data_IF_173529630001
#
_entry.id   IF_173529630001
#
_cell.length_a   1.000
_cell.length_b   1.000
_cell.length_c   1.000
_cell.angle_alpha   90.00
_cell.angle_beta   90.00
_cell.angle_gamma   90.00
#
_symmetry.space_group_name_H-M   'P 1'
#
loop_
_entity.id
_entity.type
_entity.pdbx_description
1 polymer ?
#
# COMPACT_ATOMS: atom_id res chain seq x y z
N UNK A 1 -35.68 -2.29 -23.97
CA UNK A 1 -34.93 -3.05 -23.09
C UNK A 1 -33.40 -2.90 -23.21
N UNK A 2 -32.59 -3.00 -24.31
CA UNK A 2 -31.44 -3.60 -24.62
C UNK A 2 -30.33 -1.81 -23.59
N UNK A 3 -31.42 -0.71 -23.42
CA UNK A 3 -30.40 0.27 -22.72
C UNK A 3 -30.35 0.19 -21.84
N UNK A 4 -31.80 -1.00 -20.89
CA UNK A 4 -31.53 -0.93 -19.46
C UNK A 4 -30.80 -2.00 -18.78
N UNK A 5 -30.30 -2.97 -20.10
CA UNK A 5 -29.52 -3.80 -19.85
C UNK A 5 -28.56 -3.30 -19.30
N UNK A 6 -27.69 -2.42 -20.34
CA UNK A 6 -26.78 -1.74 -20.21
C UNK A 6 -26.21 -1.01 -19.10
N UNK A 7 -27.33 0.01 -18.61
CA UNK A 7 -27.36 0.69 -17.61
C UNK A 7 -26.83 -0.08 -16.17
N UNK A 8 -27.18 -1.27 -15.97
CA UNK A 8 -27.32 -2.60 -15.06
C UNK A 8 -25.91 -2.84 -14.74
N UNK A 9 -25.17 -3.31 -16.11
CA UNK A 9 -23.93 -3.73 -16.39
C UNK A 9 -22.92 -2.76 -15.76
N UNK A 10 -23.43 -1.34 -16.47
CA UNK A 10 -22.22 -0.80 -15.74
C UNK A 10 -22.72 -0.13 -14.06
N UNK A 11 -23.36 -0.01 -14.02
CA UNK A 11 -23.85 -0.20 -12.26
C UNK A 11 -23.10 -1.01 -11.40
N UNK A 12 -23.45 -2.72 -11.78
CA UNK A 12 -22.57 -3.88 -11.41
C UNK A 12 -21.46 -3.77 -11.39
N UNK A 13 -20.79 -3.12 -12.50
CA UNK A 13 -19.19 -2.75 -12.72
C UNK A 13 -18.95 -2.05 -11.67
N UNK A 14 -19.32 -0.70 -11.73
CA UNK A 14 -18.92 0.24 -10.76
C UNK A 14 -18.68 -0.69 -9.54
N UNK A 15 -20.24 -1.18 -8.94
CA UNK A 15 -20.13 -1.67 -7.55
C UNK A 15 -19.34 -2.45 -7.49
N UNK A 16 -18.52 -3.34 -8.51
CA UNK A 16 -17.75 -4.36 -7.99
C UNK A 16 -16.42 -3.95 -8.15
N UNK A 17 -15.86 -2.91 -8.82
CA UNK A 17 -14.50 -1.95 -8.66
C UNK A 17 -14.48 -1.05 -7.82
N UNK A 18 -15.85 -0.66 -7.02
CA UNK A 18 -15.71 0.36 -5.95
C UNK A 18 -15.72 -0.87 -4.64
N UNK A 19 -16.04 -1.85 -4.59
CA UNK A 19 -15.98 -3.17 -3.82
C UNK A 19 -14.15 -3.20 -3.48
N UNK A 20 -13.76 -3.59 -4.64
CA UNK A 20 -12.37 -3.92 -4.68
C UNK A 20 -11.52 -3.22 -4.10
N UNK A 21 -11.61 -1.71 -4.91
CA UNK A 21 -10.56 -0.28 -4.76
C UNK A 21 -10.80 -0.04 -3.31
N UNK A 22 -11.48 -0.17 -2.37
CA UNK A 22 -11.53 0.07 -1.48
C UNK A 22 -11.44 -1.30 -0.06
N UNK A 23 -10.99 -2.39 -0.71
CA UNK A 23 -10.88 -3.36 0.01
C UNK A 23 -11.77 -4.10 1.32
N UNK A 24 -12.87 -4.05 0.72
CA UNK A 24 -14.04 -4.45 1.78
C UNK A 24 -14.01 -5.94 1.39
N UNK A 25 -13.13 -6.60 1.56
CA UNK A 25 -12.84 -8.36 1.67
C UNK A 25 -13.66 -9.13 2.82
N UNK A 26 -13.84 -8.16 4.08
CA UNK A 26 -14.68 -8.71 5.09
C UNK A 26 -16.26 -7.77 5.60
N UNK A 27 -16.61 -7.46 4.59
CA UNK A 27 -17.81 -6.59 4.61
C UNK A 27 -18.94 -6.86 4.22
N UNK A 28 -20.00 -6.99 5.41
CA UNK A 28 -21.08 -7.54 4.64
C UNK A 28 -21.73 -7.03 3.73
N UNK A 29 -21.67 -6.23 3.42
CA UNK A 29 -22.22 -5.28 2.36
C UNK A 29 -21.35 -4.42 1.61
N UNK A 30 -20.83 -4.93 1.06
CA UNK A 30 -19.59 -4.17 0.08
C UNK A 30 -20.16 -3.21 -1.55
N UNK A 31 -21.47 -3.55 -1.39
CA UNK A 31 -22.15 -2.78 -2.92
C UNK A 31 -23.39 -2.47 -2.26
N UNK A 32 -24.33 -1.62 -3.13
CA UNK A 32 -25.33 -1.40 -3.38
C UNK A 32 -26.26 -1.77 -4.31
N UNK A 33 -27.30 -2.06 -4.58
CA UNK A 33 -28.44 -2.67 -5.30
C UNK A 33 -28.81 -1.15 -6.07
N UNK A 34 -29.56 -1.44 -7.33
CA UNK A 34 -29.85 -0.35 -8.32
C UNK A 34 -30.83 0.32 -7.28
N UNK A 35 -31.85 -0.04 -6.55
CA UNK A 35 -32.62 0.81 -6.12
C UNK A 35 -32.05 1.39 -4.67
N UNK A 36 -30.23 0.91 -4.28
CA UNK A 36 -29.76 1.38 -3.36
C UNK A 36 -29.78 0.61 -1.92
N UNK A 37 -30.46 -0.55 -1.81
CA UNK A 37 -30.22 -1.56 -1.18
C UNK A 37 -28.96 -2.34 -0.47
N UNK A 38 -28.55 -2.42 0.78
CA UNK A 38 -27.04 -3.21 0.39
C UNK A 38 -26.93 -4.88 0.22
N UNK A 39 -26.27 -4.75 -0.48
CA UNK A 39 -25.95 -6.37 -0.91
C UNK A 39 -24.58 -7.31 -0.60
N UNK A 40 -24.52 -8.46 -0.08
CA UNK A 40 -23.66 -8.89 0.29
C UNK A 40 -22.47 -9.12 -1.46
N UNK A 41 -21.38 -9.80 -0.65
CA UNK A 41 -20.95 -10.22 -1.79
C UNK A 41 -20.74 -11.15 -2.43
N UNK A 42 -21.63 -12.59 -2.67
CA UNK A 42 -22.43 -13.47 -3.29
C UNK A 42 -23.81 -13.07 -4.04
N UNK A 43 -24.34 -12.05 -3.57
CA UNK A 43 -25.00 -11.16 -4.56
C UNK A 43 -24.38 -10.24 -5.32
N UNK A 44 -23.74 -9.74 -5.52
CA UNK A 44 -22.79 -8.83 -5.75
C UNK A 44 -22.64 -9.33 -7.34
N UNK A 45 -21.71 -10.62 -6.77
CA UNK A 45 -20.57 -11.29 -8.21
C UNK A 45 -22.10 -12.25 -8.62
N UNK A 46 -23.04 -12.48 -8.50
CA UNK A 46 -24.04 -13.22 -8.89
C UNK A 46 -24.89 -12.09 -9.89
N UNK A 47 -25.14 -10.96 -9.44
CA UNK A 47 -25.37 -9.91 -10.37
C UNK A 47 -24.85 -9.10 -11.36
N UNK A 48 -23.69 -9.30 -11.23
CA UNK A 48 -22.13 -8.69 -11.94
C UNK A 48 -22.44 -10.26 -12.78
N UNK A 49 -22.52 -11.62 -12.59
CA UNK A 49 -22.19 -12.52 -13.10
C UNK A 49 -23.25 -12.08 -14.30
N UNK A 50 -24.78 -12.04 -14.04
CA UNK A 50 -26.15 -11.59 -14.65
C UNK A 50 -26.15 -10.63 -15.58
N UNK A 51 -25.10 -9.55 -14.99
CA UNK A 51 -26.03 -8.27 -16.16
C UNK A 51 -24.27 -8.11 -16.77
N UNK A 52 -23.04 -8.78 -16.34
CA UNK A 52 -21.72 -8.61 -17.52
C UNK A 52 -21.16 -10.23 -17.89
N UNK A 53 -22.27 -10.61 -18.81
CA UNK A 53 -21.69 -12.10 -19.14
C UNK A 53 -20.60 -12.55 -19.92
N UNK A 54 -20.19 -11.49 -20.95
CA UNK A 54 -18.70 -11.40 -21.08
C UNK A 54 -17.53 -11.12 -20.00
N UNK A 55 -17.72 -11.12 -18.95
CA UNK A 55 -16.51 -10.66 -17.61
C UNK A 55 -16.85 -11.56 -16.86
N UNK A 56 -17.39 -13.16 -17.20
CA UNK A 56 -17.68 -13.76 -15.96
C UNK A 56 -16.13 -13.90 -15.52
N UNK A 57 -14.93 -14.17 -16.11
CA UNK A 57 -13.45 -13.95 -15.18
C UNK A 57 -13.57 -13.25 -14.61
N UNK A 58 -13.74 -12.01 -14.77
CA UNK A 58 -13.33 -11.10 -13.86
C UNK A 58 -14.33 -11.10 -12.20
N UNK A 59 -15.72 -11.59 -12.25
CA UNK A 59 -16.08 -12.31 -11.40
C UNK A 59 -15.64 -13.53 -10.58
N UNK A 60 -14.61 -14.27 -11.25
CA UNK A 60 -14.10 -15.21 -10.46
C UNK A 60 -12.83 -14.68 -9.44
N UNK A 61 -12.27 -14.53 -10.64
CA UNK A 61 -11.02 -13.40 -10.10
C UNK A 61 -11.27 -12.51 -9.06
N UNK A 62 -12.85 -11.56 -8.50
CA UNK A 62 -12.75 -10.82 -7.49
C UNK A 62 -13.14 -11.86 -6.33
N UNK A 63 -13.74 -13.13 -6.78
CA UNK A 63 -14.06 -14.23 -5.81
C UNK A 63 -12.53 -14.43 -4.73
N UNK A 64 -11.76 -15.26 -6.06
CA UNK A 64 -10.62 -15.73 -5.16
C UNK A 64 -10.29 -14.44 -4.88
N UNK A 65 -9.52 -13.44 -5.31
CA UNK A 65 -8.82 -12.57 -4.59
C UNK A 65 -9.44 -12.14 -3.33
N UNK A 66 -10.54 -12.03 -2.92
CA UNK A 66 -11.57 -11.98 -1.70
C UNK A 66 -11.43 -13.20 -0.70
N UNK A 67 -11.30 -14.01 -0.94
CA UNK A 67 -10.93 -15.54 -0.43
C UNK A 67 -9.55 -15.19 0.09
N UNK A 68 -8.45 -15.34 -0.98
CA UNK A 68 -6.88 -15.08 -0.44
C UNK A 68 -6.72 -14.18 0.48
N UNK A 69 -7.59 -13.28 0.44
CA UNK A 69 -7.52 -11.63 1.27
C UNK A 69 -8.05 -12.05 2.75
N UNK A 70 -9.19 -13.07 2.93
CA UNK A 70 -9.42 -13.17 4.40
C UNK A 70 -9.18 -14.21 4.63
N UNK A 71 -8.18 -15.53 3.98
CA UNK A 71 -7.13 -16.31 4.02
C UNK A 71 -6.02 -15.70 5.00
N UNK A 72 -5.42 -14.74 4.03
CA UNK A 72 -4.55 -14.20 4.90
C UNK A 72 -4.45 -13.33 6.26
N UNK A 73 -5.64 -12.80 6.91
CA UNK A 73 -5.41 -12.86 8.67
C UNK A 73 -5.07 -14.13 9.13
N UNK A 74 -4.24 -13.25 10.55
CA UNK A 74 -3.77 -14.11 10.92
C UNK A 74 -4.63 -15.45 11.87
N UNK A 75 -3.67 -16.00 12.51
CA UNK A 75 -4.69 -17.18 13.57
C UNK A 75 -4.53 -17.05 14.66
N UNK A 76 -5.76 -16.67 15.60
CA UNK A 76 -7.14 -17.02 15.47
C UNK A 76 -7.97 -16.06 14.79
N UNK A 77 -8.14 -16.02 14.15
CA UNK A 77 -9.13 -14.85 13.69
C UNK A 77 -10.89 -15.28 13.75
N UNK A 78 -11.39 -14.22 15.04
CA UNK A 78 -12.81 -14.26 14.96
C UNK A 78 -13.79 -13.26 13.73
N UNK A 79 -14.26 -14.27 12.74
CA UNK A 79 -14.55 -14.07 11.62
C UNK A 79 -15.96 -13.22 12.09
N UNK A 80 -16.53 -12.97 12.79
CA UNK A 80 -17.29 -12.09 13.31
C UNK A 80 -16.95 -10.76 13.53
N UNK A 81 -15.99 -10.50 13.57
CA UNK A 81 -15.49 -8.73 14.28
C UNK A 81 -14.10 -8.38 13.41
N UNK A 82 -13.98 -9.03 11.98
CA UNK A 82 -13.21 -8.62 11.18
C UNK A 82 -13.10 -7.22 10.67
N UNK A 83 -12.24 -6.23 11.19
CA UNK A 83 -12.63 -4.98 10.91
C UNK A 83 -11.31 -4.64 9.41
N UNK A 84 -11.30 -3.25 8.91
CA UNK A 84 -10.32 -3.06 7.46
C UNK A 84 -9.21 -2.93 8.24
N UNK A 85 -9.06 -3.03 9.58
CA UNK A 85 -7.51 -2.04 10.12
C UNK A 85 -7.30 -3.80 10.43
N UNK A 86 -7.81 -4.88 10.71
CA UNK A 86 -6.80 -6.32 10.73
C UNK A 86 -6.30 -6.46 9.01
N UNK A 87 -7.41 -5.89 8.09
CA UNK A 87 -6.87 -6.40 6.99
C UNK A 87 -5.52 -5.45 6.42
N UNK A 88 -5.13 -4.33 7.22
CA UNK A 88 -4.35 -3.43 7.03
C UNK A 88 -2.89 -4.09 7.26
N UNK A 89 -2.73 -5.21 8.21
CA UNK A 89 -1.95 -5.85 8.31
C UNK A 89 -0.06 -5.42 9.25
N UNK A 90 -0.64 -4.82 10.08
CA UNK A 90 0.22 -3.89 11.14
C UNK A 90 0.60 -4.18 12.43
N UNK A 91 -0.36 -5.58 12.94
CA UNK A 91 -0.22 -6.04 13.66
C UNK A 91 0.38 -7.26 14.68
N UNK A 92 1.53 -7.45 13.40
CA UNK A 92 2.41 -8.69 13.97
C UNK A 92 3.57 -8.46 13.99
N UNK A 93 4.19 -7.34 13.48
CA UNK A 93 5.55 -7.18 13.45
C UNK A 93 6.08 -6.66 14.30
N UNK A 94 6.75 -7.36 15.13
CA UNK A 94 8.01 -7.38 16.59
C UNK A 94 8.61 -5.34 16.53
N UNK A 95 8.04 -4.85 17.73
CA UNK A 95 8.11 -3.52 17.43
C UNK A 95 9.75 -3.24 17.58
N UNK A 96 9.89 -2.29 16.55
CA UNK A 96 10.88 -1.47 15.98
C UNK A 96 11.92 -2.66 14.87
N UNK A 97 11.35 -3.88 14.54
CA UNK A 97 12.50 -4.51 13.53
C UNK A 97 11.92 -4.43 12.32
N UNK A 98 13.21 -4.33 11.74
CA UNK A 98 13.27 -4.37 9.89
C UNK A 98 12.77 -5.50 9.58
N UNK A 99 12.34 -6.53 10.43
CA UNK A 99 12.32 -7.69 9.29
C UNK A 99 11.32 -7.53 8.67
N UNK A 100 11.24 -7.67 7.44
CA UNK A 100 9.86 -8.02 6.25
C UNK A 100 8.94 -8.96 6.57
N UNK A 101 8.67 -9.72 7.51
CA UNK A 101 7.44 -10.51 8.12
C UNK A 101 7.54 -11.82 6.91
N UNK A 102 6.40 -12.40 7.02
CA UNK A 102 5.53 -13.09 6.63
C UNK A 102 4.29 -13.08 5.41
N UNK A 103 4.32 -11.54 5.47
CA UNK A 103 3.38 -10.60 5.21
C UNK A 103 2.94 -11.31 3.81
N UNK A 104 1.72 -11.27 3.39
CA UNK A 104 1.23 -12.83 2.29
C UNK A 104 1.09 -13.76 2.37
N UNK A 105 1.92 -14.89 3.22
CA UNK A 105 2.17 -16.16 3.51
C UNK A 105 1.04 -16.75 4.32
N UNK A 106 0.29 -18.11 3.87
CA UNK A 106 -0.72 -18.18 4.38
C UNK A 106 0.03 -18.96 5.83
N UNK A 107 -0.71 -19.34 6.64
CA UNK A 107 -0.79 -20.04 7.69
C UNK A 107 -0.72 -21.50 7.30
N UNK A 108 -0.24 -22.66 8.09
CA UNK A 108 -0.39 -24.00 7.19
C UNK A 108 -1.87 -24.36 7.64
N UNK A 109 -2.59 -24.11 8.68
CA UNK A 109 -4.48 -24.55 8.39
C UNK A 109 -5.02 -24.11 7.28
N UNK A 110 -4.87 -23.06 6.81
CA UNK A 110 -5.08 -22.35 5.40
C UNK A 110 -4.57 -22.51 4.37
N UNK A 111 -3.41 -23.48 3.86
CA UNK A 111 -3.14 -24.16 2.66
C UNK A 111 -4.01 -24.32 1.92
N UNK A 112 -4.59 -25.90 2.25
CA UNK A 112 -5.49 -26.57 1.30
C UNK A 112 -6.76 -25.57 0.81
N UNK A 113 -7.71 -24.69 1.66
CA UNK A 113 -8.21 -23.79 1.29
C UNK A 113 -7.97 -22.98 -0.09
N UNK A 114 -6.95 -22.28 0.07
CA UNK A 114 -5.85 -21.29 -0.95
C UNK A 114 -5.48 -22.28 -2.11
N UNK A 115 -5.20 -23.36 -2.43
CA UNK A 115 -5.13 -24.32 -3.08
C UNK A 115 -6.04 -24.80 -4.07
N UNK A 116 -7.51 -25.11 -3.83
CA UNK A 116 -8.47 -25.46 -3.87
C UNK A 116 -8.86 -24.00 -5.45
N UNK A 117 -8.85 -22.74 -4.42
CA UNK A 117 -8.88 -21.34 -5.08
C UNK A 117 -7.83 -21.20 -6.27
N UNK A 118 -6.62 -21.70 -6.19
CA UNK A 118 -5.68 -21.84 -6.99
C UNK A 118 -5.58 -22.70 -8.28
N UNK A 119 -6.22 -23.29 -7.86
CA UNK A 119 -7.22 -24.92 -9.07
C UNK A 119 -8.28 -24.48 -9.56
N UNK A 120 -8.63 -23.71 -9.32
CA UNK A 120 -10.25 -22.84 -9.80
C UNK A 120 -9.69 -21.89 -10.68
N UNK A 121 -8.64 -21.51 -10.34
CA UNK A 121 -8.00 -20.31 -11.10
C UNK A 121 -7.41 -20.89 -12.65
N UNK A 122 -6.72 -21.98 -12.60
CA UNK A 122 -6.08 -22.95 -13.78
C UNK A 122 -7.04 -23.01 -14.59
N UNK A 123 -8.12 -23.82 -14.13
CA UNK A 123 -9.43 -23.92 -15.29
C UNK A 123 -9.93 -22.48 -15.84
N UNK A 124 -9.87 -21.74 -15.68
CA UNK A 124 -10.17 -21.06 -16.84
C UNK A 124 -9.84 -20.55 -17.92
N UNK A 125 -10.58 -20.31 -18.91
CA UNK A 125 -10.28 -20.39 -20.25
C UNK A 125 -9.98 -18.44 -20.45
N UNK A 126 -9.07 -17.78 -20.52
CA UNK A 126 -8.77 -16.52 -19.98
C UNK A 126 -8.97 -15.94 -21.57
N UNK A 127 -9.64 -14.73 -21.54
CA UNK A 127 -9.44 -14.14 -22.70
C UNK A 127 -8.20 -13.13 -22.48
N UNK A 128 -7.94 -12.46 -23.82
CA UNK A 128 -6.26 -11.74 -24.14
C UNK A 128 -6.41 -10.85 -23.12
N UNK A 129 -7.65 -9.67 -22.51
CA UNK A 129 -8.00 -8.79 -22.19
C UNK A 129 -7.95 -9.22 -20.40
N UNK A 130 -8.20 -10.53 -20.01
CA UNK A 130 -8.50 -11.45 -18.39
C UNK A 130 -7.12 -11.36 -18.31
N UNK A 131 -6.01 -12.09 -18.94
CA UNK A 131 -4.82 -13.28 -18.80
C UNK A 131 -4.22 -12.15 -17.93
N UNK A 132 -3.76 -11.23 -17.90
CA UNK A 132 -2.98 -10.47 -17.07
C UNK A 132 -3.42 -10.21 -15.76
N UNK A 133 -4.78 -10.22 -15.33
CA UNK A 133 -5.36 -10.09 -14.03
C UNK A 133 -5.81 -11.56 -13.86
N UNK A 134 -5.68 -12.97 -14.57
CA UNK A 134 -5.64 -14.16 -14.07
C UNK A 134 -4.49 -14.60 -13.82
N UNK A 135 -3.08 -14.18 -14.05
CA UNK A 135 -1.73 -14.59 -14.30
C UNK A 135 -1.67 -13.78 -13.05
N UNK A 136 -2.51 -12.46 -12.66
CA UNK A 136 -1.94 -11.57 -11.42
C UNK A 136 -1.79 -12.83 -10.22
N UNK A 137 -3.84 -12.80 -9.93
CA UNK A 137 -4.20 -13.63 -8.77
C UNK A 137 -3.59 -15.05 -8.82
N UNK A 138 -2.97 -15.87 -10.08
CA UNK A 138 -2.52 -16.93 -9.56
C UNK A 138 -1.01 -16.75 -9.12
N UNK A 139 -0.43 -15.47 -9.57
CA UNK A 139 0.88 -15.33 -8.65
C UNK A 139 0.56 -14.70 -7.56
N UNK A 140 -0.52 -14.20 -7.25
CA UNK A 140 -0.48 -14.11 -5.33
C UNK A 140 -0.97 -15.14 -4.58
N UNK A 141 -1.55 -16.16 -5.36
CA UNK A 141 -1.97 -17.12 -4.69
C UNK A 141 -0.52 -18.06 -4.74
N UNK A 142 0.32 -18.36 -5.88
CA UNK A 142 1.63 -18.97 -5.36
C UNK A 142 2.58 -18.39 -4.55
N UNK A 143 2.57 -16.72 -4.35
CA UNK A 143 3.26 -16.75 -3.63
C UNK A 143 2.92 -16.75 -1.89
N UNK A 144 1.30 -16.89 -1.67
CA UNK A 144 0.82 -16.91 -0.74
C UNK A 144 0.80 -18.67 -0.11
N UNK A 145 0.95 -19.66 -1.09
CA UNK A 145 1.34 -20.76 -1.08
C UNK A 145 3.43 -20.90 -1.12
N UNK A 146 3.81 -19.79 -0.59
CA UNK A 146 5.46 -20.46 -0.77
C UNK A 146 5.54 -20.77 -2.03
N UNK A 147 5.07 -20.57 -2.88
CA UNK A 147 5.80 -21.22 -4.24
C UNK A 147 6.39 -19.96 -5.00
N UNK A 148 7.10 -19.96 -4.54
CA UNK A 148 8.35 -17.90 -5.35
C UNK A 148 8.70 -18.20 -6.52
N UNK A 149 9.58 -19.50 -6.79
CA UNK A 149 9.82 -19.68 -8.63
C UNK A 149 8.69 -19.30 -9.46
N UNK A 150 7.37 -19.82 -9.04
CA UNK A 150 6.32 -20.00 -9.66
C UNK A 150 5.88 -18.95 -9.95
N UNK A 151 5.85 -18.26 -8.97
CA UNK A 151 5.08 -16.49 -8.94
C UNK A 151 5.88 -15.88 -9.80
N UNK A 152 6.81 -15.59 -9.71
CA UNK A 152 8.21 -14.80 -10.63
C UNK A 152 7.62 -15.29 -11.82
N UNK A 153 7.91 -17.06 -12.63
CA UNK A 153 7.19 -17.50 -13.82
C UNK A 153 6.12 -16.83 -13.90
N UNK A 154 4.75 -16.59 -13.53
CA UNK A 154 3.79 -16.74 -13.98
C UNK A 154 3.69 -14.78 -13.94
N UNK A 155 4.02 -13.92 -13.23
CA UNK A 155 4.66 -12.52 -13.54
C UNK A 155 5.34 -12.90 -14.89
N UNK A 156 6.30 -13.06 -15.07
CA UNK A 156 7.02 -13.05 -16.07
C UNK A 156 6.69 -12.85 -17.46
N UNK A 157 6.03 -13.16 -17.99
CA UNK A 157 5.22 -13.24 -19.15
C UNK A 157 4.18 -11.75 -19.40
N UNK A 158 3.73 -11.20 -18.20
CA UNK A 158 3.41 -9.61 -18.29
C UNK A 158 4.17 -8.71 -19.29
N UNK A 159 3.63 -8.10 -20.02
CA UNK A 159 4.49 -6.60 -20.89
C UNK A 159 4.12 -5.92 -19.84
N UNK A 160 4.85 -5.35 -19.03
CA UNK A 160 4.86 -3.65 -18.59
C UNK A 160 4.83 -2.50 -18.97
N UNK A 161 5.78 -2.47 -20.32
CA UNK A 161 6.13 -1.67 -21.42
C UNK A 161 5.01 -0.61 -22.03
N UNK A 162 3.85 -0.58 -21.37
CA UNK A 162 2.46 -0.17 -22.43
C UNK A 162 2.70 1.40 -22.06
N UNK A 163 2.78 2.19 -23.15
CA UNK A 163 3.07 3.60 -22.48
C UNK A 163 2.00 3.86 -21.94
N UNK A 164 2.47 5.22 -21.36
CA UNK A 164 1.44 5.99 -20.53
C UNK A 164 0.42 6.52 -22.23
N UNK A 165 -0.85 6.23 -22.16
CA UNK A 165 -2.02 6.90 -23.46
C UNK A 165 -1.61 8.16 -23.51
N UNK A 166 -1.25 8.27 -24.49
CA UNK A 166 -1.32 10.06 -25.30
C UNK A 166 -3.16 10.04 -25.74
N UNK A 167 -3.02 11.59 -25.51
CA UNK A 167 -4.77 11.81 -24.55
C UNK A 167 -5.92 11.22 -25.60
N UNK A 168 -5.29 10.58 -26.65
CA UNK A 168 -6.46 10.59 -27.99
C UNK A 168 -6.74 9.47 -28.48
N UNK A 169 -6.34 8.30 -28.60
CA UNK A 169 -6.78 6.79 -28.61
C UNK A 169 -7.35 6.10 -27.23
N UNK A 170 -8.40 5.66 -27.40
CA UNK A 170 -9.44 4.91 -26.84
C UNK A 170 -9.78 3.26 -27.32
N UNK A 171 -8.97 2.35 -26.50
CA UNK A 171 -9.16 1.08 -26.51
C UNK A 171 -9.87 0.87 -25.07
N UNK A 172 -10.76 0.08 -25.12
CA UNK A 172 -11.11 -0.12 -23.86
C UNK A 172 -10.18 -1.20 -22.97
N UNK A 173 -9.40 -1.37 -22.47
CA UNK A 173 -8.77 -1.80 -21.47
C UNK A 173 -10.12 -2.42 -20.13
N UNK A 174 -9.89 -3.43 -20.11
CA UNK A 174 -10.77 -4.54 -18.96
C UNK A 174 -10.41 -4.82 -17.80
N UNK A 175 -9.05 -3.65 -17.32
CA UNK A 175 -8.56 -4.15 -16.43
C UNK A 175 -9.37 -3.82 -14.65
N UNK A 176 -8.78 -4.50 -13.71
CA UNK A 176 -9.71 -3.76 -12.21
C UNK A 176 -9.03 -2.09 -12.29
N UNK A 177 -9.86 -1.07 -12.95
CA UNK A 177 -9.92 0.01 -13.12
C UNK A 177 -10.13 1.06 -12.02
N UNK A 178 -8.82 1.52 -10.83
CA UNK A 178 -9.51 2.43 -10.24
C UNK A 178 -9.76 3.60 -11.15
N UNK A 179 -11.28 3.99 -10.64
CA UNK A 179 -12.28 5.09 -11.55
C UNK A 179 -11.73 6.50 -11.29
N UNK A 180 -11.06 7.16 -12.11
CA UNK A 180 -10.63 8.69 -12.19
C UNK A 180 -11.88 9.71 -12.68
N UNK A 181 -12.08 10.44 -12.32
CA UNK A 181 -13.13 11.22 -12.78
C UNK A 181 -12.40 11.90 -13.37
N UNK A 182 -12.29 11.90 -14.81
CA UNK A 182 -11.42 12.65 -16.21
C UNK A 182 -10.19 12.71 -16.78
N UNK A 183 -9.51 11.64 -16.43
CA UNK A 183 -8.56 11.13 -16.74
C UNK A 183 -7.84 9.99 -16.94
N UNK A 184 -7.47 9.77 -18.12
CA UNK A 184 -6.96 8.26 -18.85
C UNK A 184 -5.38 7.52 -18.43
N UNK A 185 -5.43 7.59 -17.35
CA UNK A 185 -4.32 7.01 -16.61
C UNK A 185 -4.20 5.73 -16.08
N UNK A 186 -4.70 4.54 -16.69
CA UNK A 186 -5.22 3.24 -16.36
C UNK A 186 -3.62 2.63 -16.28
N UNK A 187 -2.37 2.44 -16.05
CA UNK A 187 -1.52 1.94 -16.32
C UNK A 187 -0.94 1.45 -14.48
N UNK A 188 -0.87 2.54 -13.78
CA UNK A 188 0.05 2.39 -12.44
C UNK A 188 -0.79 1.79 -11.34
N UNK A 189 -1.43 1.03 -11.30
CA UNK A 189 -2.53 0.30 -9.96
C UNK A 189 -1.86 -1.36 -10.36
N UNK A 190 -1.81 -1.88 -11.37
CA UNK A 190 -1.19 -2.93 -11.70
C UNK A 190 0.00 -3.61 -11.34
N UNK A 191 0.83 -2.13 -11.79
CA UNK A 191 2.64 -2.26 -11.84
C UNK A 191 2.94 -2.58 -10.41
N UNK A 192 2.12 -0.95 -9.74
CA UNK A 192 2.30 -1.37 -8.00
C UNK A 192 2.39 -2.76 -7.55
N UNK A 193 1.05 -3.71 -8.00
CA UNK A 193 0.64 -4.94 -7.55
C UNK A 193 1.62 -5.46 -7.83
N UNK A 194 2.00 -5.69 -9.05
CA UNK A 194 3.04 -6.66 -9.71
C UNK A 194 4.38 -6.63 -9.14
N UNK A 195 5.07 -5.29 -9.08
CA UNK A 195 6.28 -5.07 -8.81
C UNK A 195 6.40 -5.43 -7.11
N UNK A 196 5.52 -4.81 -6.69
CA UNK A 196 5.48 -5.41 -5.31
C UNK A 196 5.46 -7.07 -4.71
N UNK A 197 5.10 -8.01 -5.80
CA UNK A 197 4.86 -9.32 -5.23
C UNK A 197 5.83 -10.16 -5.92
N UNK A 198 6.14 -9.38 -7.20
CA UNK A 198 7.59 -10.12 -7.83
C UNK A 198 8.98 -10.07 -6.98
N UNK A 199 8.88 -8.26 -6.50
CA UNK A 199 10.13 -8.00 -5.02
C UNK A 199 9.76 -9.11 -3.99
N UNK A 200 8.47 -9.00 -3.35
CA UNK A 200 8.51 -9.76 -2.06
C UNK A 200 9.23 -11.21 -2.90
N UNK A 201 8.94 -12.11 -3.73
CA UNK A 201 9.40 -13.54 -4.20
C UNK A 201 10.52 -13.26 -4.06
N UNK A 202 11.40 -12.36 -4.77
CA UNK A 202 13.05 -12.34 -4.75
C UNK A 202 13.40 -12.11 -3.80
N UNK A 203 12.92 -11.47 -2.83
CA UNK A 203 13.54 -11.36 -1.71
C UNK A 203 13.70 -12.87 -0.59
N UNK A 204 12.19 -13.44 -1.03
CA UNK A 204 12.08 -15.14 -0.12
C UNK A 204 13.16 -16.09 -0.68
N UNK A 205 13.94 -15.61 -1.84
CA UNK A 205 14.52 -16.44 -2.93
C UNK A 205 15.99 -15.77 -2.77
N UNK A 206 16.35 -14.95 -1.93
CA UNK A 206 17.85 -14.11 -1.32
C UNK A 206 18.42 -13.13 -2.45
N UNK A 207 17.58 -12.50 -3.01
CA UNK A 207 17.70 -11.83 -4.63
C UNK A 207 17.64 -9.88 -4.25
N UNK A 208 17.72 -9.83 -3.12
CA UNK A 208 17.76 -8.44 -2.70
C UNK A 208 17.74 -7.35 -3.20
N UNK A 209 18.83 -6.99 -3.94
CA UNK A 209 19.29 -6.26 -4.47
C UNK A 209 18.77 -6.45 -6.17
N UNK A 210 18.06 -7.60 -6.24
CA UNK A 210 17.56 -7.16 -8.43
C UNK A 210 15.65 -6.86 -7.21
N UNK A 211 15.25 -7.24 -5.91
CA UNK A 211 13.84 -7.23 -5.25
C UNK A 211 13.81 -5.25 -5.54
N UNK A 212 14.98 -4.90 -4.83
CA UNK A 212 15.45 -3.38 -4.77
C UNK A 212 15.19 -2.59 -5.82
N UNK A 213 16.12 -3.17 -6.82
CA UNK A 213 15.74 -2.47 -8.05
C UNK A 213 14.23 -2.01 -8.90
N UNK A 214 14.02 -3.42 -8.80
CA UNK A 214 12.04 -3.76 -9.17
C UNK A 214 11.32 -2.54 -8.14
N UNK A 215 11.23 -2.49 -7.02
CA UNK A 215 11.14 -1.30 -5.99
C UNK A 215 10.86 0.03 -6.34
N UNK A 216 12.47 0.43 -6.85
CA UNK A 216 13.07 1.77 -7.31
C UNK A 216 11.90 1.76 -9.04
N UNK A 217 12.01 0.98 -9.81
CA UNK A 217 11.25 1.17 -10.61
C UNK A 217 9.65 0.93 -10.70
N UNK A 218 9.07 1.12 -9.47
CA UNK A 218 7.81 1.43 -9.23
C UNK A 218 7.72 2.77 -8.65
N UNK A 219 8.69 3.54 -7.96
CA UNK A 219 8.56 4.49 -7.41
C UNK A 219 8.01 5.92 -8.35
N UNK A 220 8.38 5.76 -10.08
CA UNK A 220 7.80 6.94 -10.69
C UNK A 220 6.55 6.88 -10.84
N UNK A 221 6.06 5.65 -11.16
CA UNK A 221 4.97 5.11 -11.42
C UNK A 221 3.53 5.56 -10.11
N UNK A 222 4.70 5.12 -8.97
CA UNK A 222 3.42 5.42 -7.50
C UNK A 222 3.46 7.17 -7.60
N UNK A 223 4.55 8.11 -8.14
CA UNK A 223 4.49 9.66 -7.47
C UNK A 223 3.70 10.21 -9.63
N UNK A 224 3.60 9.29 -9.96
CA UNK A 224 2.83 9.72 -11.22
C UNK A 224 0.83 9.79 -10.86
N UNK A 225 0.56 8.95 -9.63
CA UNK A 225 -0.74 8.64 -9.10
C UNK A 225 -1.10 9.91 -8.84
N UNK A 226 -1.88 10.80 -9.69
CA UNK A 226 -3.22 11.79 -9.22
C UNK A 226 -4.14 11.56 -8.53
N UNK A 227 -4.30 11.03 -7.57
CA UNK A 227 -5.21 10.88 -6.55
C UNK A 227 -5.87 11.92 -5.94
N UNK A 228 -7.33 12.08 -5.85
CA UNK A 228 -7.94 13.48 -5.40
C UNK A 228 -7.60 13.57 -3.91
N UNK A 229 -6.91 14.44 -3.66
CA UNK A 229 -6.59 14.79 -2.27
C UNK A 229 -7.93 15.36 -1.52
N UNK A 230 -8.94 15.61 -1.09
CA UNK A 230 -9.62 16.57 -0.20
C UNK A 230 -8.85 16.46 1.34
N UNK A 231 -8.64 17.42 1.66
CA UNK A 231 -7.80 17.66 2.95
C UNK A 231 -8.71 17.34 3.90
N UNK A 232 -8.61 16.46 4.63
CA UNK A 232 -9.89 16.10 5.70
C UNK A 232 -10.16 17.45 6.82
N UNK A 233 -11.29 17.66 6.79
CA UNK A 233 -11.59 19.10 7.61
C UNK A 233 -11.41 18.23 9.18
N UNK A 234 -10.96 19.52 9.68
CA UNK A 234 -10.43 19.17 11.26
C UNK A 234 -11.25 17.98 12.07
N UNK A 235 -13.20 17.71 11.58
CA UNK A 235 -13.69 16.91 12.30
C UNK A 235 -13.77 15.53 11.85
N UNK A 236 -13.19 15.68 10.36
CA UNK A 236 -13.47 13.89 9.95
C UNK A 236 -12.06 13.33 9.93
N UNK A 237 -12.38 12.53 10.44
CA UNK A 237 -10.99 11.67 10.84
C UNK A 237 -10.42 10.37 9.95
N UNK A 238 -11.10 10.79 8.67
CA UNK A 238 -10.27 10.08 7.52
C UNK A 238 -10.41 10.47 6.36
N UNK A 239 -9.33 10.88 5.75
CA UNK A 239 -9.55 11.22 3.94
C UNK A 239 -10.56 10.43 3.10
N UNK A 240 -11.54 10.73 2.29
CA UNK A 240 -12.15 10.05 2.08
C UNK A 240 -11.52 9.22 0.86
N UNK A 241 -10.26 9.99 0.12
CA UNK A 241 -9.52 9.08 -0.65
C UNK A 241 -8.87 7.89 -0.21
N UNK A 242 -8.56 8.18 1.03
CA UNK A 242 -8.13 7.01 1.56
C UNK A 242 -8.78 6.08 1.52
N UNK A 243 -10.24 6.13 2.00
CA UNK A 243 -11.28 5.15 2.37
C UNK A 243 -11.60 4.66 0.93
N UNK A 244 -11.70 5.41 -0.59
CA UNK A 244 -11.83 5.26 -1.72
C UNK A 244 -11.06 3.78 -2.23
N UNK A 245 -9.74 4.17 -1.83
CA UNK A 245 -8.64 3.56 -2.56
C UNK A 245 -7.78 2.85 -1.60
N UNK A 246 -8.35 2.16 -0.44
CA UNK A 246 -7.73 1.80 0.63
C UNK A 246 -6.99 0.34 0.56
N UNK A 247 -7.40 -0.20 -0.48
CA UNK A 247 -6.39 -1.41 -1.17
C UNK A 247 -5.26 -0.77 -1.33
N UNK A 248 -5.08 -0.30 -2.86
CA UNK A 248 -4.73 0.44 -3.65
C UNK A 248 -3.44 0.80 -1.90
N UNK A 249 -3.75 1.62 -1.15
CA UNK A 249 -2.75 1.99 -0.03
C UNK A 249 -2.15 0.89 0.40
N UNK A 250 -3.00 0.02 0.50
CA UNK A 250 -2.27 -1.28 1.48
C UNK A 250 -1.04 -1.28 0.68
N UNK A 251 -1.08 -2.12 -1.07
CA UNK A 251 -0.27 -2.54 -2.08
C UNK A 251 0.81 -1.43 -1.75
N UNK A 252 0.49 -0.06 -1.96
CA UNK A 252 1.37 1.37 -2.26
C UNK A 252 2.59 1.10 -0.93
N UNK A 253 1.79 1.31 0.29
CA UNK A 253 2.59 1.00 1.97
C UNK A 253 3.30 0.01 1.78
N UNK A 254 3.01 -1.02 1.65
CA UNK A 254 3.81 -2.54 1.35
C UNK A 254 5.07 -2.38 0.68
N UNK A 255 4.76 -1.54 -0.84
CA UNK A 255 6.06 -1.89 -1.75
C UNK A 255 7.23 -0.49 -0.77
N UNK A 256 6.46 0.55 -0.39
CA UNK A 256 7.27 1.90 0.20
C UNK A 256 7.95 1.16 0.83
N UNK A 257 7.52 0.34 2.05
CA UNK A 257 7.49 -0.31 3.20
C UNK A 257 9.44 -0.90 3.15
N UNK A 258 8.84 -2.09 2.34
CA UNK A 258 9.67 -3.36 1.91
C UNK A 258 10.97 -2.10 1.16
N UNK A 259 10.51 -1.26 0.24
CA UNK A 259 11.84 -0.75 -0.66
C UNK A 259 12.52 0.10 0.34
N UNK A 260 12.01 0.54 1.77
CA UNK A 260 12.47 1.43 2.32
C UNK A 260 13.15 0.68 3.39
N UNK A 261 13.11 -0.49 4.09
CA UNK A 261 14.09 -1.75 4.92
C UNK A 261 15.09 -2.36 3.62
N UNK A 262 14.76 -2.28 2.48
CA UNK A 262 16.04 -2.90 1.64
C UNK A 262 17.24 -2.06 1.48
N UNK A 263 16.71 -0.67 0.85
CA UNK A 263 17.16 0.55 0.82
C UNK A 263 18.22 0.70 1.92
N UNK A 264 17.80 0.55 2.97
CA UNK A 264 18.70 1.25 3.89
C UNK A 264 19.81 0.16 4.73
N UNK A 265 19.68 -0.83 3.48
CA UNK A 265 20.73 -2.11 4.18
C UNK A 265 21.64 -1.87 3.15
N UNK A 266 21.41 -1.91 1.77
CA UNK A 266 21.97 -2.00 0.74
C UNK A 266 22.03 -1.16 -0.15
N UNK A 267 21.82 0.16 0.24
CA UNK A 267 22.25 1.34 -1.07
C UNK A 267 22.90 2.27 0.06
N UNK A 268 23.52 3.44 -0.89
CA UNK A 268 24.22 4.25 -0.29
C UNK A 268 22.63 5.70 0.39
N UNK A 269 23.19 6.27 1.23
CA UNK A 269 22.37 7.03 1.54
C UNK A 269 21.54 8.28 1.12
N UNK A 270 22.07 8.79 0.13
CA UNK A 270 21.73 9.38 -1.16
C UNK A 270 20.21 8.50 -1.91
N UNK A 271 20.12 7.18 -2.28
CA UNK A 271 19.46 6.44 -2.95
C UNK A 271 18.36 6.22 -1.74
N UNK A 272 18.73 5.68 -0.26
CA UNK A 272 18.09 5.66 0.55
C UNK A 272 16.83 7.25 0.56
N UNK A 273 17.36 8.47 0.99
CA UNK A 273 16.56 9.73 1.32
C UNK A 273 15.52 9.48 -0.29
N UNK A 274 16.46 9.34 -1.34
CA UNK A 274 14.62 9.16 -2.35
C UNK A 274 13.87 8.18 -2.03
N UNK A 275 13.95 7.10 -1.47
CA UNK A 275 12.91 6.30 -0.69
C UNK A 275 12.26 6.87 0.27
N UNK A 276 12.94 7.36 0.86
CA UNK A 276 12.13 7.82 2.18
C UNK A 276 11.27 9.11 1.46
N UNK A 277 11.76 9.91 0.91
CA UNK A 277 10.65 10.75 0.29
C UNK A 277 9.72 10.44 -0.20
N UNK A 278 9.74 9.78 -1.53
CA UNK A 278 8.45 9.23 -2.25
C UNK A 278 7.48 8.78 -0.72
N UNK A 279 8.29 7.60 0.26
CA UNK A 279 7.28 7.16 1.55
C UNK A 279 6.44 8.28 2.05
N UNK A 280 7.72 9.44 2.32
CA UNK A 280 6.64 10.73 3.06
C UNK A 280 5.72 11.23 2.32
N UNK A 281 6.19 12.05 1.10
CA UNK A 281 4.78 12.21 -0.30
C UNK A 281 3.78 11.36 -0.29
N UNK A 282 4.18 9.69 0.17
CA UNK A 282 2.68 9.14 0.03
C UNK A 282 1.94 8.97 1.43
N UNK A 283 2.65 8.92 2.71
CA UNK A 283 1.91 9.06 3.81
C UNK A 283 1.19 10.49 4.38
N UNK A 284 0.91 11.04 3.21
CA UNK A 284 0.65 12.43 3.84
C UNK A 284 -1.65 11.97 3.55
N UNK A 285 -1.75 10.81 2.41
CA UNK A 285 -2.62 10.29 2.12
C UNK A 285 -3.34 9.13 3.23
N UNK A 286 -2.31 8.70 4.04
CA UNK A 286 -2.85 7.88 5.03
C UNK A 286 -2.73 8.49 6.51
N UNK A 287 -4.64 7.66 7.22
CA UNK A 287 -4.48 8.44 8.68
C UNK A 287 -3.49 8.15 9.15
N UNK A 288 -3.42 8.60 10.43
CA UNK A 288 -2.12 8.31 11.78
C UNK A 288 -2.70 6.89 11.76
N UNK A 289 -3.69 6.09 12.08
CA UNK A 289 -3.95 4.60 12.11
C UNK A 289 -3.37 3.86 11.54
N UNK A 290 -3.44 3.95 10.37
CA UNK A 290 -2.75 3.24 9.17
C UNK A 290 -1.69 2.82 9.16
N UNK A 291 -0.96 2.02 9.28
CA UNK A 291 0.40 1.44 9.33
C UNK A 291 1.10 1.94 10.46
N UNK A 292 0.86 2.42 11.43
CA UNK A 292 1.74 3.06 12.51
C UNK A 292 2.74 2.84 12.93
N UNK A 293 3.04 1.32 12.80
CA UNK A 293 4.25 0.86 13.21
C UNK A 293 5.68 0.86 12.04
N UNK A 294 5.39 0.27 10.81
CA UNK A 294 5.78 0.63 9.92
C UNK A 294 6.35 2.37 9.20
N UNK A 295 5.09 2.86 9.56
CA UNK A 295 5.34 4.71 9.51
C UNK A 295 6.53 4.97 10.62
N UNK A 296 6.52 4.56 11.77
CA UNK A 296 7.45 5.10 12.46
C UNK A 296 8.89 4.61 12.58
N UNK A 297 9.06 3.63 12.01
CA UNK A 297 10.66 2.79 11.40
C UNK A 297 10.65 3.94 10.65
N UNK A 298 10.02 4.58 9.22
CA UNK A 298 10.42 4.60 8.45
C UNK A 298 11.00 6.13 8.46
N UNK A 299 10.24 6.90 9.37
CA UNK A 299 10.07 8.68 9.64
C UNK A 299 11.33 8.43 10.81
N UNK A 300 11.34 7.51 11.56
CA UNK A 300 13.10 7.13 12.09
C UNK A 300 14.31 6.87 11.08
N UNK A 301 14.07 6.17 10.02
CA UNK A 301 15.20 6.06 9.25
C UNK A 301 15.66 7.38 8.21
N UNK A 302 14.11 7.91 8.33
CA UNK A 302 14.54 9.03 7.00
C UNK A 302 15.45 10.22 7.90
N UNK A 303 14.83 10.71 9.71
CA UNK A 303 15.56 11.90 10.51
C UNK A 303 16.82 11.35 10.51
N UNK A 304 17.09 10.26 10.88
CA UNK A 304 18.46 9.81 10.91
C UNK A 304 19.56 9.70 9.62
N UNK A 305 18.69 9.27 8.57
CA UNK A 305 19.46 9.93 7.28
C UNK A 305 19.24 11.13 6.86
N UNK A 306 18.50 12.22 7.42
CA UNK A 306 18.57 13.86 7.11
C UNK A 306 19.82 14.16 8.46
N UNK A 307 19.81 13.60 9.23
CA UNK A 307 21.08 13.85 10.16
C UNK A 307 21.84 13.87 10.58
N UNK A 308 22.64 12.65 8.64
CA UNK A 308 23.85 12.27 8.58
C UNK A 308 24.17 13.36 7.04
N UNK A 309 23.27 13.67 6.51
CA UNK A 309 23.32 14.42 5.29
C UNK A 309 23.19 16.05 5.46
N UNK A 310 23.38 16.57 6.64
CA UNK A 310 22.87 17.91 6.97
C UNK A 310 23.88 18.39 6.24
N UNK A 311 23.78 20.05 5.88
CA UNK A 311 24.01 21.37 4.99
C UNK A 311 25.65 21.41 6.14
N UNK A 312 27.19 21.09 5.76
CA UNK A 312 28.17 20.88 6.81
C UNK A 312 28.80 19.67 6.93
N UNK A 313 27.94 18.68 6.86
CA UNK A 313 28.38 16.99 7.25
C UNK A 313 29.41 17.01 6.18
N UNK A 314 29.71 15.13 6.62
CA UNK A 314 30.67 14.68 5.42
C UNK A 314 29.96 14.36 4.19
N UNK A 315 28.28 13.99 4.72
CA UNK A 315 27.81 13.16 3.90
C UNK A 315 26.77 14.26 3.10
N UNK A 316 27.38 15.78 3.35
CA UNK A 316 26.13 16.92 2.89
C UNK A 316 25.91 16.20 1.33
N UNK A 317 24.45 16.60 0.92
CA UNK A 317 24.45 16.34 -0.15
C UNK A 317 24.73 17.67 -1.56
N UNK A 318 24.92 17.70 -2.32
CA UNK A 318 25.51 18.88 -2.59
C UNK A 318 24.09 19.65 -3.20
N UNK A 319 24.15 20.89 -3.29
CA UNK A 319 22.84 21.67 -3.20
C UNK A 319 21.34 22.01 -2.89
N UNK A 320 21.54 20.98 -1.60
CA UNK A 320 20.74 21.01 -0.50
C UNK A 320 20.99 22.57 0.62
N UNK A 321 20.53 23.03 0.52
CA UNK A 321 20.74 24.98 1.41
C UNK A 321 20.25 23.87 3.28
N UNK A 322 20.53 24.75 3.95
CA UNK A 322 20.17 24.96 5.45
C UNK A 322 18.55 25.03 5.78
N UNK A 323 18.10 25.70 4.72
CA UNK A 323 17.33 26.01 5.05
C UNK A 323 16.15 24.70 4.65
N UNK A 324 16.43 24.63 3.06
CA UNK A 324 15.59 23.77 3.12
C UNK A 324 15.85 22.09 3.36
N UNK A 325 16.90 21.92 4.13
CA UNK A 325 17.25 20.55 5.27
C UNK A 325 16.01 20.77 6.69
N UNK A 326 16.43 21.64 6.88
CA UNK A 326 15.51 22.57 8.43
C UNK A 326 14.05 22.16 7.80
N UNK A 327 13.33 22.29 7.08
CA UNK A 327 11.88 22.71 6.57
C UNK A 327 11.60 21.28 6.71
N UNK A 328 12.89 20.48 5.59
CA UNK A 328 12.24 19.21 5.38
C UNK A 328 12.31 18.10 6.58
N UNK A 329 13.39 18.56 7.90
CA UNK A 329 13.04 18.10 8.69
C UNK A 329 11.97 18.45 9.89
N UNK A 330 11.89 19.14 9.74
CA UNK A 330 10.76 19.75 10.65
C UNK A 330 9.11 19.24 10.33
N UNK A 331 8.95 19.26 9.26
CA UNK A 331 7.93 18.61 8.40
C UNK A 331 7.60 17.31 8.83
N UNK A 332 8.86 16.28 8.50
CA UNK A 332 8.97 14.63 8.69
C UNK A 332 8.83 14.69 10.60
N UNK A 333 9.34 15.70 11.51
CA UNK A 333 8.75 15.42 12.82
C UNK A 333 7.80 15.81 13.24
N UNK A 334 7.12 16.48 12.56
CA UNK A 334 5.78 16.94 12.73
C UNK A 334 4.92 15.82 12.18
N UNK A 335 4.71 15.24 11.30
CA UNK A 335 4.18 13.73 10.77
C UNK A 335 4.58 12.85 11.41
N UNK A 336 5.70 12.49 12.12
CA UNK A 336 6.12 11.45 13.19
C UNK A 336 5.41 11.57 14.27
N UNK A 337 5.20 13.17 14.78
CA UNK A 337 4.89 13.18 15.73
C UNK A 337 2.95 12.46 16.56
N UNK A 338 2.76 12.74 14.94
CA UNK A 338 1.15 12.35 14.99
C UNK A 338 1.05 10.87 14.43
N UNK A 339 2.09 10.43 13.87
CA UNK A 339 2.13 8.72 14.15
C UNK A 339 2.57 8.27 15.53
N UNK A 340 3.57 8.64 16.38
CA UNK A 340 3.72 8.37 17.56
C UNK A 340 2.63 8.27 18.86
N UNK A 341 1.62 9.40 18.60
CA UNK A 341 0.36 9.42 18.77
C UNK A 341 -0.22 8.23 18.77
N UNK A 342 -0.37 7.85 17.98
CA UNK A 342 -1.35 6.02 17.22
C UNK A 342 -0.60 5.07 18.02
N UNK A 343 0.67 5.28 17.63
CA UNK A 343 1.35 3.78 17.47
C UNK A 343 2.05 3.54 19.30
N UNK A 344 2.03 4.38 20.37
CA UNK A 344 2.64 4.15 21.16
C UNK A 344 1.54 4.86 22.50
N UNK A 345 1.46 4.38 23.71
CA UNK A 345 0.92 4.19 24.83
C UNK A 345 1.67 5.28 26.30
N UNK A 346 1.44 5.22 27.26
CA UNK A 346 2.08 6.49 28.09
C UNK A 346 2.83 4.79 28.59
N UNK A 347 3.76 4.80 29.33
CA UNK A 347 4.67 3.86 29.74
C UNK A 347 4.24 3.14 31.15
N UNK A 348 4.07 2.52 31.49
CA UNK A 348 4.03 1.88 33.08
C UNK A 348 5.27 2.56 33.99
N UNK A 349 5.56 2.26 34.77
CA UNK A 349 6.55 2.18 36.08
C UNK A 349 7.47 1.14 35.65
N UNK A 350 8.78 1.98 35.02
CA UNK A 350 9.77 0.71 34.66
C UNK A 350 9.71 0.83 33.50
N UNK A 351 8.80 0.70 32.51
CA UNK A 351 8.73 0.54 31.02
C UNK A 351 9.31 1.91 30.19
N UNK A 352 9.99 2.32 29.26
CA UNK A 352 10.25 2.80 28.95
C UNK A 352 9.86 2.73 27.45
N UNK A 353 9.68 3.80 26.37
CA UNK A 353 9.06 3.97 25.05
C UNK A 353 10.13 4.50 24.38
N UNK A 354 10.65 3.57 23.74
CA UNK A 354 11.78 3.93 22.73
C UNK A 354 11.61 4.96 21.22
N UNK A 355 10.74 4.20 21.11
CA UNK A 355 10.26 5.40 20.20
C UNK A 355 10.51 6.85 20.28
N UNK A 356 9.56 7.40 21.27
CA UNK A 356 9.37 8.36 21.51
C UNK A 356 10.87 9.10 22.04
N UNK A 357 11.57 8.37 22.88
CA UNK A 357 13.11 8.94 23.10
C UNK A 357 13.98 8.96 22.03
N UNK A 358 13.68 8.04 20.69
CA UNK A 358 14.59 8.89 19.72
C UNK A 358 13.85 9.69 19.27
N UNK A 359 12.77 9.71 19.22
CA UNK A 359 12.07 11.18 18.42
C UNK A 359 12.46 12.19 19.57
N UNK A 360 12.62 12.77 20.39
CA UNK A 360 12.86 13.87 21.12
C UNK A 360 14.54 13.59 20.93
N UNK A 361 15.01 12.65 20.60
CA UNK A 361 16.42 12.94 20.65
C UNK A 361 16.87 13.59 19.23
N UNK A 362 15.74 13.10 18.41
CA UNK A 362 16.01 13.44 17.17
C UNK A 362 15.69 14.68 16.74
N UNK A 363 14.54 15.43 17.56
CA UNK A 363 14.35 16.86 17.24
C UNK A 363 15.32 17.52 18.15
N UNK A 364 15.94 17.32 19.42
CA UNK A 364 17.41 17.67 19.71
C UNK A 364 18.07 17.76 18.44
N UNK A 365 18.61 16.99 18.02
CA UNK A 365 19.64 16.74 17.10
C UNK A 365 19.43 17.43 15.63
N UNK A 366 18.33 17.99 15.57
CA UNK A 366 17.66 18.46 14.50
C UNK A 366 17.79 20.19 14.72
N UNK A 367 17.44 20.59 16.30
CA UNK A 367 17.95 22.00 16.31
C UNK A 367 19.00 22.27 16.63
N UNK A 368 19.99 21.21 17.30
CA UNK A 368 21.92 21.79 17.35
C UNK A 368 22.40 21.75 16.25
N UNK A 369 22.17 20.99 15.03
CA UNK A 369 22.40 21.23 13.77
C UNK A 369 21.76 22.64 13.11
N UNK A 370 20.93 22.57 13.49
CA UNK A 370 20.06 23.83 13.04
C UNK A 370 20.48 25.19 13.43
N UNK A 371 21.93 25.17 14.11
CA UNK A 371 22.68 26.26 15.02
C UNK A 371 22.14 26.45 16.41
N UNK A 372 20.97 25.71 17.37
CA UNK A 372 21.29 25.57 18.31
C UNK A 372 20.48 27.25 18.78
N UNK A 373 19.67 27.98 18.16
CA UNK A 373 19.50 29.33 18.66
C UNK A 373 18.25 29.24 19.20
N UNK A 374 18.72 29.60 20.69
CA UNK A 374 17.22 29.92 21.86
C UNK A 374 15.89 30.48 21.60
N UNK A 375 16.44 31.76 20.14
CA UNK A 375 14.67 32.54 19.59
C UNK A 375 13.98 31.37 18.91
N UNK A 376 14.38 30.55 18.12
CA UNK A 376 14.06 29.18 17.81
C UNK A 376 13.93 27.91 18.49
N UNK A 377 14.40 27.97 19.71
CA UNK A 377 13.91 26.69 20.61
C UNK A 377 12.42 26.39 20.76
N UNK A 378 11.47 27.07 20.89
CA UNK A 378 10.26 26.66 20.06
C UNK A 378 9.52 25.46 20.35
N UNK A 379 9.93 25.60 18.86
CA UNK A 379 9.05 24.33 18.54
C UNK A 379 9.31 23.00 18.48
N UNK A 380 11.17 23.08 19.18
CA UNK A 380 11.73 21.65 19.55
C UNK A 380 11.06 21.62 21.10
N UNK A 381 11.24 22.36 22.03
CA UNK A 381 10.10 22.22 23.00
C UNK A 381 8.86 22.27 23.03
N UNK A 382 7.72 22.30 21.89
CA UNK A 382 6.51 22.29 21.63
C UNK A 382 6.44 20.71 20.71
N UNK A 383 7.50 19.95 20.83
CA UNK A 383 7.75 18.82 20.29
C UNK A 383 7.65 17.71 20.84
N UNK A 384 8.74 18.11 22.58
CA UNK A 384 9.02 17.17 23.58
C UNK A 384 7.80 17.49 24.66
N UNK A 385 7.13 18.57 25.01
CA UNK A 385 5.85 18.08 25.75
C UNK A 385 4.50 17.00 25.07
#
# INVERSE_FOLDING_TARGET
MAQQADLKATHYTHQLQNALTRGLWADPSPALAVKGEPMTWSELLRKYKKHCVSQHITAEIALQTQSLSLLLLPDPVDAKRITQEDLDGDSEEPHGSMSLGTECELSPSRIDDARLGFAALELLNDTPNERDSTLFTRAYFAYALKRYKECLALLNPMSFDEDVPEPASATKSTRLQVPSEGSTGSTGTHLTWTGSIASMAMEKLGHAEEALSVYEAALPILQSLRLPHTPASQNDAVDPSFIKYRELWRWAERLLWRASCLVSRFAPIDRALTVFRVYSNHAQYYPPTFRPNHRSIVSSLYLYALLLTYPGSEQAIPGVTRLSWITEARTLLGEYRLVLAQSTVFPRAGDRNIKVEEYCDGVMAVWERAGANGKEAQWAIEASD
#
